data_IF_586128237652
#
_entry.id   IF_586128237652
#
_cell.length_a   1.000
_cell.length_b   1.000
_cell.length_c   1.000
_cell.angle_alpha   90.00
_cell.angle_beta   90.00
_cell.angle_gamma   90.00
#
_symmetry.space_group_name_H-M   'P 1'
#
loop_
_entity.id
_entity.type
_entity.pdbx_description
1 polymer ?
#
# COMPACT_ATOMS: atom_id res chain seq x y z
N UNK A 1 -27.62 0.79 25.82
CA UNK A 1 -26.03 0.54 26.39
C UNK A 1 -25.02 0.88 25.19
N UNK A 2 -24.55 1.62 25.52
CA UNK A 2 -23.24 2.35 25.09
C UNK A 2 -22.88 1.28 23.57
N UNK A 3 -22.94 2.40 22.13
CA UNK A 3 -22.42 2.02 21.01
C UNK A 3 -20.83 2.78 20.97
N UNK A 4 -20.09 1.75 21.76
CA UNK A 4 -18.78 1.85 21.79
C UNK A 4 -18.15 1.68 20.28
N UNK A 5 -18.09 2.26 19.54
CA UNK A 5 -17.10 1.57 18.30
C UNK A 5 -15.94 1.43 18.54
N UNK A 6 -15.82 -0.33 18.77
CA UNK A 6 -14.68 -0.74 19.15
C UNK A 6 -13.67 -0.78 17.45
N UNK A 7 -13.18 0.64 17.26
CA UNK A 7 -12.14 0.41 16.53
C UNK A 7 -11.71 -0.93 16.62
N UNK A 8 -11.26 -1.12 15.29
CA UNK A 8 -10.31 -2.63 15.45
C UNK A 8 -9.04 -2.28 15.11
N UNK A 9 -8.59 -3.03 15.86
CA UNK A 9 -6.75 -2.96 16.05
C UNK A 9 -6.46 -4.26 15.28
N UNK A 10 -5.42 -4.33 14.07
CA UNK A 10 -4.92 -5.74 13.64
C UNK A 10 -3.22 -5.37 14.76
N UNK A 11 -2.81 -6.48 14.34
CA UNK A 11 -1.51 -6.80 14.75
C UNK A 11 -0.98 -6.92 13.83
N UNK A 12 -0.19 -6.31 13.63
CA UNK A 12 1.17 -6.43 12.64
C UNK A 12 2.94 -6.41 12.82
N UNK A 13 3.42 -7.48 12.99
CA UNK A 13 5.13 -7.50 13.39
C UNK A 13 5.85 -6.27 12.78
N UNK A 14 5.55 -5.62 11.86
CA UNK A 14 6.20 -4.51 11.34
C UNK A 14 6.13 -3.12 12.44
N UNK A 15 4.71 -3.11 12.11
CA UNK A 15 4.20 -1.69 12.59
C UNK A 15 3.59 -1.61 14.38
N UNK A 16 3.52 -3.30 14.75
CA UNK A 16 2.65 -2.90 15.82
C UNK A 16 1.37 -3.61 15.59
N UNK A 17 0.57 -2.06 16.79
CA UNK A 17 -0.60 -1.98 16.43
C UNK A 17 -1.00 -1.12 15.45
N UNK A 18 -1.72 -1.40 14.28
CA UNK A 18 -2.85 -0.86 13.45
C UNK A 18 -4.12 -0.28 13.67
N UNK A 19 -4.15 0.29 13.84
CA UNK A 19 -5.65 0.96 14.09
C UNK A 19 -6.61 1.65 12.93
N UNK A 20 -8.08 1.16 12.78
CA UNK A 20 -8.48 1.97 11.37
C UNK A 20 -9.18 2.89 12.46
N UNK A 21 -8.58 4.26 11.40
CA UNK A 21 -9.37 5.65 11.69
C UNK A 21 -10.45 5.61 11.32
N UNK A 22 -11.61 4.75 10.38
CA UNK A 22 -12.61 4.86 9.78
C UNK A 22 -13.53 3.53 9.88
N UNK A 23 -15.04 3.67 10.52
CA UNK A 23 -15.72 2.25 10.12
C UNK A 23 -15.74 1.52 9.06
N UNK A 24 -15.80 2.25 7.95
CA UNK A 24 -15.82 2.60 6.41
C UNK A 24 -14.75 1.29 5.56
N UNK A 25 -13.90 2.04 6.50
CA UNK A 25 -12.45 0.99 5.88
C UNK A 25 -12.32 -0.51 6.61
N UNK A 26 -13.41 -0.44 8.09
CA UNK A 26 -13.37 -1.65 8.47
C UNK A 26 -14.19 -2.82 7.36
N UNK A 27 -15.03 -2.08 7.43
CA UNK A 27 -16.70 -3.01 6.37
C UNK A 27 -15.75 -3.04 4.84
N UNK A 28 -14.79 -2.47 4.49
CA UNK A 28 -14.09 -2.80 3.11
C UNK A 28 -13.42 -3.78 3.54
N UNK A 29 -12.45 -3.98 4.69
CA UNK A 29 -11.69 -4.82 4.84
C UNK A 29 -12.12 -6.45 4.99
N UNK A 30 -13.36 -5.59 5.73
CA UNK A 30 -14.77 -7.30 5.97
C UNK A 30 -15.31 -8.13 4.63
N UNK A 31 -14.88 -6.81 3.76
CA UNK A 31 -15.67 -7.48 2.03
C UNK A 31 -14.95 -8.75 1.75
N UNK A 32 -15.72 -9.68 0.89
CA UNK A 32 -15.39 -10.96 0.33
C UNK A 32 -14.25 -10.83 -0.51
N UNK A 33 -14.12 -10.01 -1.22
CA UNK A 33 -13.27 -9.35 -2.36
C UNK A 33 -11.54 -8.91 -1.95
N UNK A 34 -12.09 -8.60 -0.67
CA UNK A 34 -10.37 -7.74 0.21
C UNK A 34 -10.02 -9.39 0.71
N UNK A 35 -10.75 -10.12 2.03
CA UNK A 35 -10.79 -11.23 2.58
C UNK A 35 -10.15 -12.26 1.32
N UNK A 36 -10.05 -12.17 -0.18
CA UNK A 36 -9.13 -13.02 -0.77
C UNK A 36 -7.89 -12.57 -0.66
N UNK A 37 -7.45 -11.29 -0.47
CA UNK A 37 -6.16 -11.37 -0.56
C UNK A 37 -5.30 -12.24 0.54
N UNK A 38 -5.95 -12.87 1.65
CA UNK A 38 -5.61 -13.52 2.64
C UNK A 38 -4.73 -14.84 2.24
N UNK A 39 -5.13 -15.35 1.00
CA UNK A 39 -4.91 -16.13 0.12
C UNK A 39 -3.99 -16.22 -0.88
N UNK A 40 -3.13 -14.69 -1.24
CA UNK A 40 -2.21 -14.92 -2.20
C UNK A 40 -1.49 -14.34 -1.85
N UNK A 41 -0.32 -15.12 -1.88
CA UNK A 41 1.12 -14.55 -1.99
C UNK A 41 1.54 -13.11 -2.49
N UNK A 42 2.11 -12.36 -1.05
CA UNK A 42 2.59 -11.22 -2.02
C UNK A 42 3.90 -10.90 -2.67
N UNK A 43 4.60 -12.44 -2.56
CA UNK A 43 5.79 -12.63 -3.42
C UNK A 43 5.94 -13.76 -4.27
N UNK A 44 4.64 -14.33 -4.92
CA UNK A 44 4.30 -15.49 -5.69
C UNK A 44 5.05 -16.83 -4.84
N UNK A 45 5.78 -17.02 -5.77
CA UNK A 45 6.94 -18.45 -5.58
C UNK A 45 8.06 -17.89 -4.69
N UNK A 46 8.19 -17.28 -4.29
CA UNK A 46 9.65 -16.77 -3.50
C UNK A 46 10.02 -17.33 -2.22
N UNK A 47 9.10 -18.13 -1.68
CA UNK A 47 8.55 -19.26 -0.21
C UNK A 47 9.80 -20.22 -0.96
N UNK A 48 9.70 -20.48 -2.04
CA UNK A 48 10.88 -21.60 -2.03
C UNK A 48 12.16 -21.31 -1.89
N UNK A 49 12.55 -19.83 -1.92
CA UNK A 49 14.16 -19.88 -1.66
C UNK A 49 14.33 -18.81 -0.43
N UNK A 50 12.93 -18.26 -0.11
CA UNK A 50 12.90 -17.41 1.00
C UNK A 50 11.83 -18.06 2.23
N UNK A 51 12.01 -19.04 2.55
CA UNK A 51 11.36 -20.13 3.69
C UNK A 51 10.26 -19.30 4.48
N UNK A 52 10.83 -17.94 5.25
CA UNK A 52 9.67 -16.99 5.63
C UNK A 52 9.15 -16.31 4.53
N UNK A 53 9.09 -16.13 3.33
CA UNK A 53 8.35 -15.08 2.40
C UNK A 53 6.98 -15.51 2.47
N UNK A 54 5.91 -16.14 3.63
CA UNK A 54 4.43 -16.09 3.65
C UNK A 54 3.27 -15.24 3.89
N UNK A 55 4.18 -13.83 3.79
CA UNK A 55 3.08 -12.85 3.56
C UNK A 55 2.24 -13.17 2.44
N UNK A 56 0.89 -11.76 2.52
CA UNK A 56 -0.15 -11.66 1.94
C UNK A 56 -0.55 -10.56 1.35
N UNK A 57 -0.83 -10.37 0.30
CA UNK A 57 -1.54 -9.32 -0.14
C UNK A 57 -2.44 -8.38 0.60
N UNK A 58 -3.13 -8.84 1.71
CA UNK A 58 -3.97 -8.69 2.85
C UNK A 58 -2.72 -7.98 3.85
N UNK A 59 -1.40 -8.43 4.22
CA UNK A 59 -1.27 -8.09 4.91
C UNK A 59 -0.04 -6.62 4.75
N UNK A 60 0.03 -6.31 3.42
CA UNK A 60 0.46 -5.53 2.78
C UNK A 60 -0.77 -4.13 2.53
N UNK A 61 -1.52 -4.66 1.94
CA UNK A 61 -2.86 -3.90 2.16
C UNK A 61 -3.01 -2.73 3.54
N UNK A 62 -3.32 -3.96 4.34
CA UNK A 62 -3.54 -3.48 5.80
C UNK A 62 -2.10 -2.38 6.57
N UNK A 63 -0.60 -2.80 5.81
CA UNK A 63 0.33 -2.28 6.14
C UNK A 63 0.58 -0.38 5.26
N UNK A 64 0.44 -0.71 3.95
CA UNK A 64 -0.11 0.60 2.97
C UNK A 64 -0.88 1.45 3.56
N UNK A 65 -1.95 0.59 3.81
CA UNK A 65 -3.40 1.59 4.85
C UNK A 65 -2.55 2.23 5.82
N UNK A 66 -2.18 1.88 6.83
CA UNK A 66 -1.04 2.36 8.52
C UNK A 66 -0.10 3.19 7.48
N UNK A 67 0.43 3.66 6.86
CA UNK A 67 1.44 4.11 6.69
C UNK A 67 0.84 5.49 6.07
N UNK A 68 0.22 5.12 5.34
CA UNK A 68 -0.65 6.44 4.41
C UNK A 68 -1.57 7.24 5.29
N UNK A 69 -2.25 6.52 6.78
CA UNK A 69 -2.32 7.52 7.80
C UNK A 69 -1.51 8.33 8.54
N UNK A 70 -0.39 7.70 8.41
CA UNK A 70 0.92 8.62 9.31
C UNK A 70 1.21 9.40 8.38
N UNK A 71 1.35 8.89 7.28
CA UNK A 71 1.29 10.43 6.15
C UNK A 71 0.79 11.25 6.21
N UNK A 72 -0.66 10.87 6.03
CA UNK A 72 -1.88 12.16 6.05
C UNK A 72 -1.60 13.49 7.70
N UNK A 73 -1.01 12.17 8.90
CA UNK A 73 -1.12 13.32 9.69
C UNK A 73 0.02 13.74 9.69
N UNK A 74 0.93 13.12 9.15
CA UNK A 74 2.24 14.58 9.35
C UNK A 74 2.44 15.08 8.30
N UNK A 75 1.49 15.60 7.31
CA UNK A 75 1.16 16.35 6.27
C UNK A 75 0.45 17.69 7.14
N UNK A 76 -0.83 17.12 7.90
CA UNK A 76 -1.51 18.04 7.71
C UNK A 76 -0.94 18.60 9.75
N UNK A 77 -0.17 18.05 9.93
CA UNK A 77 0.99 18.72 11.29
C UNK A 77 1.68 19.49 10.60
N UNK A 78 2.32 19.61 9.44
CA UNK A 78 3.03 20.57 8.74
C UNK A 78 2.29 21.79 7.62
N UNK A 79 0.85 21.71 7.91
CA UNK A 79 0.06 22.76 7.40
C UNK A 79 -0.42 21.95 6.22
N UNK A 80 -0.35 21.22 5.53
CA UNK A 80 -0.98 20.46 3.95
C UNK A 80 -2.63 20.36 4.81
N UNK A 81 -3.29 21.11 3.76
CA UNK A 81 -4.59 20.85 4.43
C UNK A 81 -5.54 19.36 3.65
N UNK A 82 -5.66 18.46 4.57
CA UNK A 82 -6.25 17.34 4.17
C UNK A 82 -7.67 17.20 4.96
N UNK A 83 -8.39 17.17 3.87
CA UNK A 83 -9.73 17.32 4.86
C UNK A 83 -10.10 15.20 5.46
N UNK A 84 -11.30 15.63 6.18
CA UNK A 84 -11.54 13.64 6.28
C UNK A 84 -12.21 12.98 5.31
N UNK A 85 -12.81 13.88 4.00
CA UNK A 85 -13.07 13.02 2.71
C UNK A 85 -12.03 12.86 2.29
N UNK A 86 -11.21 13.59 2.01
CA UNK A 86 -9.66 13.41 1.27
C UNK A 86 -8.96 12.12 2.39
N UNK A 87 -9.18 12.45 3.75
CA UNK A 87 -8.44 11.11 4.28
C UNK A 87 -8.71 9.58 3.43
N UNK A 88 -9.94 9.48 3.64
CA UNK A 88 -11.14 8.27 3.68
C UNK A 88 -10.73 8.17 2.04
N UNK A 89 -10.70 8.83 0.90
CA UNK A 89 -10.81 9.04 -0.15
C UNK A 89 -8.83 8.09 -0.45
N UNK A 90 -7.75 8.65 0.14
CA UNK A 90 -6.71 8.46 0.14
C UNK A 90 -6.37 6.85 1.27
N UNK A 91 -7.04 6.41 2.07
CA UNK A 91 -7.05 5.09 2.55
C UNK A 91 -7.46 4.13 2.23
N UNK A 92 -9.01 4.43 1.46
CA UNK A 92 -9.84 3.83 0.75
C UNK A 92 -8.49 3.22 -0.75
N UNK A 93 -8.37 4.18 -1.34
CA UNK A 93 -7.15 3.90 -2.61
C UNK A 93 -6.24 3.12 -2.27
N UNK A 94 -5.52 3.32 -1.28
CA UNK A 94 -4.52 2.15 -1.31
C UNK A 94 -4.73 1.34 0.05
N UNK A 95 -6.02 0.97 0.30
CA UNK A 95 -6.23 -0.37 1.02
C UNK A 95 -6.66 -1.21 -0.31
N UNK A 96 -7.37 -0.51 -1.58
CA UNK A 96 -7.74 -1.11 -2.52
C UNK A 96 -6.64 -1.40 -3.69
N UNK A 97 -6.07 -0.83 -3.73
CA UNK A 97 -4.62 -0.39 -4.54
C UNK A 97 -4.36 -2.01 -5.36
N UNK A 98 -4.09 -3.05 -4.77
CA UNK A 98 -3.92 -3.82 -5.01
C UNK A 98 -4.74 -5.22 -5.37
N UNK A 99 -6.41 -5.04 -5.14
CA UNK A 99 -7.12 -5.77 -4.81
C UNK A 99 -7.13 -6.51 -6.30
N UNK A 100 -6.74 -5.99 -7.46
CA UNK A 100 -7.02 -6.73 -8.63
C UNK A 100 -5.92 -7.97 -9.11
N UNK A 101 -5.00 -8.03 -8.07
CA UNK A 101 -4.18 -8.88 -8.38
C UNK A 101 -4.51 -10.73 -7.88
N UNK A 102 -4.30 -11.46 -9.10
CA UNK A 102 -4.59 -12.92 -9.07
C UNK A 102 -3.71 -13.99 -8.10
N UNK A 103 -3.63 -15.27 -7.88
CA UNK A 103 -2.87 -16.27 -7.54
C UNK A 103 -1.63 -15.64 -8.57
N UNK A 104 -0.42 -16.21 -7.99
CA UNK A 104 0.78 -15.56 -8.79
C UNK A 104 1.24 -14.49 -9.63
N UNK A 105 0.06 -13.55 -9.62
CA UNK A 105 0.38 -12.68 -9.78
C UNK A 105 1.02 -12.15 -11.26
N UNK A 106 2.41 -11.85 -11.45
CA UNK A 106 2.80 -11.16 -12.66
C UNK A 106 3.18 -12.63 -13.54
N UNK A 107 3.57 -13.51 -12.65
CA UNK A 107 3.47 -14.86 -13.85
C UNK A 107 2.13 -14.95 -14.46
N UNK A 108 0.58 -14.46 -13.67
CA UNK A 108 -0.49 -15.03 -14.28
C UNK A 108 -1.10 -14.46 -15.17
N UNK A 109 -0.52 -12.66 -15.04
CA UNK A 109 -0.17 -11.51 -16.00
C UNK A 109 0.25 -11.98 -17.46
N UNK A 110 1.61 -12.16 -17.40
CA UNK A 110 1.88 -12.74 -18.50
C UNK A 110 1.93 -14.11 -19.71
N UNK A 111 0.74 -15.29 -18.56
CA UNK A 111 1.11 -16.71 -18.52
C UNK A 111 -0.15 -16.55 -19.10
N UNK A 112 -1.41 -15.74 -18.84
CA UNK A 112 -2.65 -16.86 -18.56
C UNK A 112 -4.17 -15.52 -19.40
N UNK A 113 -3.97 -14.39 -18.61
CA UNK A 113 -4.36 -13.30 -19.70
C UNK A 113 -3.11 -12.29 -20.15
N UNK A 114 -3.15 -12.33 -21.12
CA UNK A 114 -2.37 -11.56 -21.92
C UNK A 114 -3.09 -9.71 -21.67
N UNK A 115 -2.21 -8.53 -21.45
CA UNK A 115 -2.63 -7.33 -22.31
C UNK A 115 -3.76 -6.92 -20.84
N UNK A 116 -4.52 -7.62 -19.63
CA UNK A 116 -4.77 -7.19 -18.59
C UNK A 116 -3.96 -6.96 -17.24
N UNK A 117 -3.78 -5.96 -17.21
CA UNK A 117 -2.91 -5.22 -16.18
C UNK A 117 -3.70 -5.30 -14.22
N UNK A 118 -3.15 -6.02 -13.47
CA UNK A 118 -3.71 -6.04 -12.26
C UNK A 118 -4.67 -4.17 -11.87
N UNK A 119 -3.89 -3.64 -12.20
CA UNK A 119 -4.74 -1.83 -11.94
C UNK A 119 -5.81 -1.99 -12.67
N UNK A 120 -6.38 -2.58 -13.67
CA UNK A 120 -7.00 -2.49 -14.33
C UNK A 120 -8.31 -3.56 -13.65
N UNK A 121 -8.04 -4.43 -13.59
CA UNK A 121 -8.96 -5.17 -12.03
C UNK A 121 -9.06 -4.12 -10.70
N UNK A 122 -8.04 -3.85 -10.48
CA UNK A 122 -8.28 -3.61 -9.63
C UNK A 122 -9.40 -2.13 -9.52
N UNK A 123 -9.50 -1.88 -10.67
CA UNK A 123 -10.39 -0.42 -10.91
C UNK A 123 -11.61 -1.60 -10.73
N UNK A 124 -11.67 -1.97 -11.97
CA UNK A 124 -13.11 -2.92 -12.07
C UNK A 124 -13.64 -3.19 -10.30
N UNK A 125 -12.49 -3.84 -9.08
CA UNK A 125 -13.44 -4.36 -8.18
C UNK A 125 -13.51 -2.76 -7.26
N UNK A 126 -12.85 -1.95 -7.69
CA UNK A 126 -12.97 -0.67 -6.97
C UNK A 126 -14.26 0.01 -7.04
N UNK A 127 -14.95 -0.03 -8.64
CA UNK A 127 -16.39 0.38 -9.19
C UNK A 127 -17.33 -0.23 -8.81
N UNK A 128 -17.44 -1.84 -8.71
CA UNK A 128 -18.00 -2.63 -8.58
C UNK A 128 -18.43 -2.67 -6.82
N UNK A 129 -17.58 -2.17 -5.98
CA UNK A 129 -17.68 -1.79 -4.43
C UNK A 129 -18.08 -0.53 -4.56
N UNK A 130 -18.00 0.45 -5.21
CA UNK A 130 -18.71 1.98 -4.76
C UNK A 130 -20.26 1.82 -5.34
N UNK A 131 -20.25 0.70 -6.29
CA UNK A 131 -21.97 0.46 -6.04
C UNK A 131 -22.04 -0.16 -5.24
N UNK A 132 -21.94 -1.16 -4.57
CA UNK A 132 -22.44 -1.77 -3.49
C UNK A 132 -22.55 -0.81 -2.23
N UNK A 133 -21.60 0.37 -2.01
CA UNK A 133 -21.19 1.19 -0.87
C UNK A 133 -21.78 2.38 -1.32
N UNK A 134 -23.19 2.45 -2.27
CA UNK A 134 -23.51 3.83 -2.73
C UNK A 134 -23.01 4.68 -3.34
N UNK A 135 -21.65 4.43 -3.89
CA UNK A 135 -21.01 5.98 -4.03
C UNK A 135 -19.72 6.46 -3.26
N UNK A 136 -19.83 5.59 -2.17
CA UNK A 136 -18.66 5.74 -0.77
C UNK A 136 -16.99 5.86 -1.55
N UNK A 137 -16.52 5.32 -2.44
CA UNK A 137 -15.62 5.22 -3.29
C UNK A 137 -15.52 6.39 -4.33
N UNK A 138 -16.37 6.59 -4.74
CA UNK A 138 -15.70 7.62 -5.68
C UNK A 138 -14.77 8.49 -5.71
N UNK A 139 -14.23 9.69 -4.78
CA UNK A 139 -13.17 10.02 -4.45
C UNK A 139 -11.91 9.20 -4.64
N UNK A 140 -12.08 7.74 -3.87
CA UNK A 140 -10.89 7.19 -3.98
C UNK A 140 -10.72 6.62 -5.44
N UNK A 141 -11.40 6.83 -5.97
CA UNK A 141 -11.60 5.81 -7.80
C UNK A 141 -11.07 6.80 -8.73
N UNK A 142 -11.39 8.58 -7.72
CA UNK A 142 -10.91 10.01 -9.00
C UNK A 142 -9.47 10.19 -8.69
N UNK A 143 -8.93 9.74 -7.22
CA UNK A 143 -7.64 10.14 -7.16
C UNK A 143 -6.55 8.50 -7.81
N UNK A 144 -7.18 7.67 -7.59
CA UNK A 144 -6.61 6.21 -8.04
C UNK A 144 -6.23 6.39 -9.50
N UNK A 145 -7.66 6.99 -10.65
CA UNK A 145 -7.34 6.91 -11.82
C UNK A 145 -6.43 8.35 -11.99
N UNK A 146 -5.88 9.33 -11.14
CA UNK A 146 -5.35 10.61 -11.82
C UNK A 146 -6.05 11.84 -12.17
N UNK A 147 -7.54 11.35 -11.77
CA UNK A 147 -8.50 12.82 -12.44
C UNK A 147 -8.41 13.77 -11.34
N UNK A 148 -8.67 13.35 -9.87
CA UNK A 148 -8.47 14.06 -9.04
C UNK A 148 -7.71 15.37 -8.91
N UNK A 149 -7.79 16.80 -8.87
CA UNK A 149 -7.30 17.96 -9.01
C UNK A 149 -5.65 18.30 -8.24
N UNK A 150 -5.84 17.58 -7.22
CA UNK A 150 -4.59 17.72 -6.24
C UNK A 150 -3.57 16.33 -6.36
N UNK A 151 -2.96 16.76 -7.08
CA UNK A 151 -1.46 15.56 -7.83
C UNK A 151 -1.11 15.09 -6.28
N UNK A 152 -0.52 15.44 -5.62
CA UNK A 152 0.42 14.86 -4.76
C UNK A 152 -0.74 13.47 -4.25
N UNK A 153 -1.70 13.75 -3.81
CA UNK A 153 -2.70 12.16 -3.51
C UNK A 153 -2.38 11.41 -4.50
N UNK A 154 -2.87 11.24 -5.93
CA UNK A 154 -1.99 10.17 -6.63
C UNK A 154 -0.56 10.07 -6.40
N UNK A 155 0.35 10.44 -6.35
CA UNK A 155 1.71 10.30 -5.69
C UNK A 155 1.93 9.76 -4.49
N UNK A 156 1.23 9.89 -3.44
CA UNK A 156 1.05 9.35 -2.28
C UNK A 156 0.94 8.00 -2.50
N UNK A 157 -0.19 7.46 -2.89
CA UNK A 157 -0.60 6.12 -4.19
C UNK A 157 0.74 5.43 -4.63
N UNK A 158 0.55 6.26 -6.05
CA UNK A 158 1.99 6.02 -6.81
C UNK A 158 2.80 7.12 -7.05
N UNK A 159 4.04 6.49 -7.00
CA UNK A 159 5.41 7.66 -7.51
C UNK A 159 6.71 7.12 -6.70
N UNK A 160 7.95 7.62 -6.78
CA UNK A 160 8.81 6.65 -6.36
C UNK A 160 9.01 6.77 -5.02
N UNK A 161 8.47 7.20 -4.21
CA UNK A 161 8.61 7.39 -2.90
C UNK A 161 6.82 7.49 -2.02
N UNK A 162 6.24 6.58 -2.89
CA UNK A 162 4.77 6.31 -2.36
C UNK A 162 4.66 5.72 -1.22
N UNK A 163 3.41 5.17 -0.40
CA UNK A 163 3.22 4.45 0.77
C UNK A 163 2.99 2.65 0.02
N UNK A 164 2.63 2.86 -0.90
CA UNK A 164 3.28 1.11 -1.37
C UNK A 164 4.37 0.22 -1.38
N UNK A 165 5.17 1.13 -2.27
CA UNK A 165 6.45 1.05 -2.08
C UNK A 165 7.05 1.04 -0.19
N UNK A 166 6.80 1.70 0.36
CA UNK A 166 7.50 1.74 1.41
C UNK A 166 6.60 0.66 2.67
N UNK A 167 5.87 0.33 2.54
CA UNK A 167 5.45 -0.85 2.90
C UNK A 167 6.01 -2.31 2.67
N UNK A 168 6.22 -2.46 0.71
CA UNK A 168 6.38 -3.65 0.56
C UNK A 168 7.68 -4.22 0.97
N UNK A 169 9.09 -2.80 0.76
CA UNK A 169 10.36 -2.86 0.69
C UNK A 169 10.47 -3.35 2.33
N UNK A 170 9.84 -2.92 2.89
CA UNK A 170 10.06 -2.86 4.17
C UNK A 170 9.44 -4.48 4.87
N UNK A 171 8.45 -4.31 4.20
CA UNK A 171 7.57 -6.12 4.79
C UNK A 171 8.35 -7.27 4.16
N UNK A 172 8.78 -7.16 2.47
CA UNK A 172 9.21 -8.07 1.93
C UNK A 172 10.94 -8.02 2.60
N UNK A 173 11.22 -7.04 3.11
CA UNK A 173 12.57 -7.38 3.92
C UNK A 173 12.49 -8.11 4.77
N UNK A 174 11.65 -8.24 5.95
CA UNK A 174 11.13 -8.59 7.19
C UNK A 174 10.86 -9.84 6.87
N UNK A 175 9.82 -10.22 5.81
CA UNK A 175 9.75 -11.93 5.98
C UNK A 175 10.77 -12.94 5.09
N UNK A 176 11.53 -11.91 4.29
CA UNK A 176 12.46 -12.83 3.44
C UNK A 176 14.21 -12.78 4.52
N UNK A 177 14.25 -12.08 5.16
CA UNK A 177 15.42 -11.93 6.35
C UNK A 177 16.26 -11.06 5.51
N UNK A 178 16.05 -10.55 4.29
CA UNK A 178 17.19 -9.43 3.63
C UNK A 178 17.12 -8.52 4.31
N UNK A 179 18.42 -8.29 5.27
CA UNK A 179 18.62 -6.90 5.84
C UNK A 179 18.93 -5.76 5.10
N UNK A 180 19.57 -6.01 4.13
CA UNK A 180 19.97 -5.24 3.49
C UNK A 180 18.57 -3.84 2.43
N UNK A 181 17.44 -5.02 2.42
CA UNK A 181 16.07 -4.26 1.75
C UNK A 181 15.79 -3.54 2.70
N UNK A 182 16.16 -3.37 4.09
CA UNK A 182 15.47 -2.39 5.01
C UNK A 182 15.47 -1.44 5.10
N UNK A 183 13.80 -0.39 4.82
CA UNK A 183 14.00 0.78 4.70
C UNK A 183 13.36 1.83 6.41
N UNK A 184 13.78 2.72 6.57
CA UNK A 184 13.15 3.65 7.87
C UNK A 184 11.91 4.11 7.24
N UNK A 185 10.78 3.48 6.93
CA UNK A 185 9.31 4.24 6.29
C UNK A 185 9.08 5.53 7.66
N UNK A 186 9.07 4.73 8.89
CA UNK A 186 8.66 5.98 9.82
C UNK A 186 9.46 7.66 9.39
N UNK A 187 10.70 7.29 9.05
CA UNK A 187 12.08 8.33 9.11
C UNK A 187 11.87 9.34 7.85
N UNK A 188 11.27 8.69 6.65
CA UNK A 188 10.88 9.09 5.05
C UNK A 188 9.26 9.72 5.47
N UNK A 189 8.73 9.22 6.09
CA UNK A 189 7.20 9.70 6.16
C UNK A 189 7.29 10.84 6.99
N UNK A 190 8.04 11.32 8.09
CA UNK A 190 8.25 12.51 8.75
C UNK A 190 8.80 13.35 8.25
N UNK A 191 9.87 13.46 7.18
CA UNK A 191 10.60 14.29 6.23
C UNK A 191 9.31 14.35 5.00
N UNK A 192 8.38 13.46 4.55
CA UNK A 192 7.31 14.20 3.54
C UNK A 192 6.97 15.33 3.95
N UNK A 193 6.40 16.36 2.79
CA UNK A 193 5.74 17.30 2.80
C UNK A 193 4.78 17.97 1.49
N UNK A 194 4.49 18.73 1.18
CA UNK A 194 3.74 19.16 -0.60
C UNK A 194 4.23 20.74 -0.26
N UNK A 195 4.81 20.96 -1.87
CA UNK A 195 5.23 22.31 -2.29
C UNK A 195 4.79 21.64 -3.51
N UNK A 196 3.77 23.18 -4.09
CA UNK A 196 3.25 23.54 -5.34
C UNK A 196 2.58 21.97 -5.96
N UNK A 197 1.66 21.09 -4.89
CA UNK A 197 1.13 20.30 -4.99
C UNK A 197 1.81 18.79 -5.33
N UNK A 198 3.24 18.72 -5.36
CA UNK A 198 3.62 17.71 -6.04
C UNK A 198 4.61 17.32 -4.05
N UNK A 199 4.66 16.41 -3.89
CA UNK A 199 5.39 15.10 -2.88
C UNK A 199 6.61 15.53 -2.66
N UNK A 200 7.12 16.02 -2.14
CA UNK A 200 8.45 16.30 -1.20
C UNK A 200 8.99 15.92 -0.10
N UNK A 201 10.46 15.77 -0.07
CA UNK A 201 11.15 15.09 0.88
C UNK A 201 11.87 16.51 1.51
N UNK A 202 12.11 16.44 2.66
CA UNK A 202 13.24 17.64 3.59
C UNK A 202 14.12 17.61 3.13
N UNK A 203 15.36 17.91 2.79
CA UNK A 203 16.59 17.78 2.42
C UNK A 203 17.31 17.18 4.15
N UNK A 204 17.23 17.23 5.15
CA UNK A 204 17.85 16.63 6.27
C UNK A 204 17.17 15.06 6.12
N UNK A 205 15.89 14.45 5.27
CA UNK A 205 15.78 13.39 4.61
C UNK A 205 16.90 12.68 3.74
N UNK A 206 17.51 13.44 2.85
CA UNK A 206 18.32 12.89 1.61
C UNK A 206 19.02 11.42 2.27
N UNK A 207 19.57 11.08 2.96
CA UNK A 207 20.24 9.73 3.39
C UNK A 207 18.86 8.76 3.39
N UNK A 208 18.11 8.89 4.22
CA UNK A 208 16.95 8.15 3.86
C UNK A 208 16.45 8.05 2.59
N UNK A 209 16.39 8.74 2.27
CA UNK A 209 15.68 8.66 0.30
C UNK A 209 17.09 7.89 -0.66
N UNK A 210 18.42 7.97 -0.41
CA UNK A 210 19.31 7.27 -0.85
C UNK A 210 19.21 6.14 -0.12
N UNK A 211 19.36 5.51 1.35
CA UNK A 211 19.08 4.16 1.44
C UNK A 211 17.64 3.23 1.56
N UNK A 212 16.42 4.66 0.86
CA UNK A 212 15.26 3.69 0.09
C UNK A 212 15.62 3.01 -1.22
N UNK A 213 16.22 4.22 -1.90
CA UNK A 213 17.13 3.46 -3.26
C UNK A 213 17.14 2.85 -3.67
N UNK A 214 18.71 2.46 -2.68
CA UNK A 214 19.65 1.42 -2.90
C UNK A 214 18.89 0.14 -2.42
N UNK A 215 18.10 0.26 -0.64
CA UNK A 215 17.50 -0.98 -0.23
C UNK A 215 16.51 -1.58 -1.63
N UNK A 216 15.51 -0.35 -2.27
CA UNK A 216 14.72 -1.22 -3.71
C UNK A 216 15.50 -1.90 -4.62
N UNK A 217 16.79 -1.01 -4.91
CA UNK A 217 17.69 -2.00 -6.13
C UNK A 217 18.34 -2.86 -5.49
N UNK A 218 18.31 -3.25 -4.34
CA UNK A 218 19.26 -4.63 -3.85
C UNK A 218 17.81 -5.59 -3.62
N UNK A 219 16.93 -5.38 -3.39
CA UNK A 219 15.59 -6.01 -3.47
C UNK A 219 15.64 -6.94 -4.95
N UNK A 220 15.29 -5.69 -5.74
CA UNK A 220 15.13 -6.00 -7.33
C UNK A 220 16.51 -7.26 -7.61
N UNK A 221 17.88 -7.01 -6.98
CA UNK A 221 18.52 -7.84 -7.45
C UNK A 221 18.34 -9.40 -6.96
N UNK A 222 18.19 -9.43 -5.52
CA UNK A 222 18.63 -10.56 -4.69
C UNK A 222 17.24 -11.37 -4.56
N UNK A 223 16.06 -10.46 -4.29
CA UNK A 223 14.34 -11.61 -4.20
C UNK A 223 13.65 -11.78 -5.29
N UNK A 224 13.29 -10.53 -6.14
CA UNK A 224 12.30 -10.63 -6.75
C UNK A 224 12.42 -10.89 -8.47
N UNK A 225 13.65 -11.05 -9.13
CA UNK A 225 13.82 -11.86 -10.23
C UNK A 225 14.88 -13.38 -9.81
N UNK A 226 14.89 -13.99 -8.77
CA UNK A 226 15.41 -14.97 -8.48
C UNK A 226 15.67 -15.86 -9.40
N UNK A 227 16.49 -16.60 -9.81
CA UNK A 227 16.71 -17.52 -10.78
C UNK A 227 15.36 -18.92 -10.16
N UNK A 228 15.81 -19.17 -9.25
CA UNK A 228 14.69 -20.27 -8.53
C UNK A 228 12.94 -19.81 -8.33
N UNK A 229 12.86 -18.93 -8.16
CA UNK A 229 11.33 -18.58 -7.69
C UNK A 229 10.89 -17.98 -9.49
N UNK A 230 11.84 -17.45 -10.38
CA UNK A 230 11.79 -17.45 -12.15
C UNK A 230 11.82 -19.03 -12.98
N UNK A 231 12.33 -19.88 -12.30
CA UNK A 231 12.41 -21.27 -12.92
C UNK A 231 11.96 -22.61 -12.87
#
# INVERSE_FOLDING_TARGET
MGNANKLKIFNDPIYGFINLPSEFLFDLIQHPYFQRLRRISQMGLSYLVYPGAHHTRFHHAIGAMHIMHRAVVVLRSKGVTISEEEENGLLSAILLHDIGHGPFSHAMEHSIVPGIDHETISLLFMEQLNEQFEGRLELAITIFKGEYPRKFMLQLISSQLDMDRMDYLKRDSFYTGVAEGNINSDRLIQMMNVVDDVLVIEEKGIYSVEKFLMARRLMYWQVYPHKTSLG
#
